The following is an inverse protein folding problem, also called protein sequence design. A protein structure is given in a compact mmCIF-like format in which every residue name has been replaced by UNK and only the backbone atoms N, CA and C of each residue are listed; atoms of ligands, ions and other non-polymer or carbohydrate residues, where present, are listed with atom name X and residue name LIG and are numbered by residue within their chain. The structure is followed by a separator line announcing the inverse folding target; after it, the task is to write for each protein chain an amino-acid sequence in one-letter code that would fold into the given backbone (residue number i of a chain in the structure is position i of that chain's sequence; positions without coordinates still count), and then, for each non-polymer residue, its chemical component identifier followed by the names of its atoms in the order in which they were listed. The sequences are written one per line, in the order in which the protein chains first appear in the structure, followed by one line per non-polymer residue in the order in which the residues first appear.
data_IF_796752464534
#
_entry.id   IF_796752464534
#
_cell.length_a   1.000
_cell.length_b   1.000
_cell.length_c   1.000
_cell.angle_alpha   90.00
_cell.angle_beta   90.00
_cell.angle_gamma   90.00
#
_symmetry.space_group_name_H-M   'P 1'
#
loop_
_entity.id
_entity.type
_entity.pdbx_description
1 polymer ?
#
# COMPACT_ATOMS: atom_id res chain seq x y z
N UNK A 1 -4.52 22.39 26.26
CA UNK A 1 -2.90 21.94 25.03
C UNK A 1 -2.65 20.50 25.72
N UNK A 2 -2.64 20.06 24.59
CA UNK A 2 -2.26 18.18 24.96
C UNK A 2 -0.81 18.21 25.18
N UNK A 3 -0.41 17.45 26.11
CA UNK A 3 0.85 17.32 26.65
C UNK A 3 1.57 16.67 25.82
N UNK A 4 2.82 17.26 25.97
CA UNK A 4 3.89 16.49 24.36
C UNK A 4 4.07 15.04 24.27
N UNK A 5 3.66 14.42 25.96
CA UNK A 5 3.79 12.56 25.70
C UNK A 5 2.40 12.32 25.19
N UNK A 6 1.19 12.68 24.68
CA UNK A 6 -0.35 12.47 24.28
C UNK A 6 0.07 13.14 22.84
N UNK A 7 0.56 14.34 22.84
CA UNK A 7 0.71 14.60 21.17
C UNK A 7 1.21 13.50 20.33
N UNK A 8 3.12 12.83 21.17
CA UNK A 8 3.48 12.14 20.59
C UNK A 8 2.66 10.78 20.30
N UNK A 9 2.16 10.30 20.95
CA UNK A 9 1.39 9.43 21.19
C UNK A 9 0.13 9.25 20.04
N UNK A 10 -0.77 10.20 19.93
CA UNK A 10 -1.86 10.62 18.55
C UNK A 10 -1.20 10.71 17.52
N UNK A 11 0.37 11.34 17.69
CA UNK A 11 0.46 11.58 16.14
C UNK A 11 1.21 9.94 15.85
N UNK A 12 1.77 9.47 16.45
CA UNK A 12 2.17 8.15 15.75
C UNK A 12 1.07 7.13 15.72
N UNK A 13 -0.03 7.02 16.39
CA UNK A 13 -1.10 6.72 15.99
C UNK A 13 -1.54 6.60 14.78
N UNK A 14 -1.94 7.91 14.50
CA UNK A 14 -2.48 8.35 13.29
C UNK A 14 -1.10 8.17 12.42
N UNK A 15 -0.37 8.22 12.56
CA UNK A 15 0.87 7.85 11.39
C UNK A 15 1.15 6.21 11.21
N UNK A 16 0.84 5.30 12.08
CA UNK A 16 0.88 3.88 12.16
C UNK A 16 -0.44 3.61 11.37
N UNK A 17 -2.02 4.17 11.84
CA UNK A 17 -2.97 4.02 10.89
C UNK A 17 -2.94 4.39 9.63
N UNK A 18 -2.10 5.64 9.12
CA UNK A 18 -2.32 5.74 7.64
C UNK A 18 -1.20 4.96 6.91
N UNK A 19 0.14 4.57 7.90
CA UNK A 19 0.96 3.42 7.35
C UNK A 19 0.42 1.84 7.04
N UNK A 20 -0.57 1.85 7.63
CA UNK A 20 -1.87 0.87 7.44
C UNK A 20 -2.77 0.71 6.82
N UNK A 21 -3.10 1.55 6.35
CA UNK A 21 -4.43 2.05 5.27
C UNK A 21 -4.55 1.59 3.77
N UNK A 22 -2.84 1.40 3.66
CA UNK A 22 -2.87 0.85 2.00
C UNK A 22 -2.80 -1.00 1.84
N UNK A 23 -4.24 -1.20 1.21
CA UNK A 23 -4.63 -2.06 0.73
C UNK A 23 -4.00 -2.83 -0.16
N UNK A 24 -3.24 -2.31 -0.56
CA UNK A 24 -2.08 -3.45 -1.41
C UNK A 24 -1.30 -4.05 -0.66
N UNK A 25 -1.12 -2.35 -0.07
CA UNK A 25 0.68 -3.47 1.05
C UNK A 25 0.02 -4.44 2.01
N UNK A 26 -0.70 -4.12 2.83
CA UNK A 26 -0.87 -5.65 3.55
C UNK A 26 -1.70 -6.90 2.62
N UNK A 27 -2.52 -6.76 1.18
CA UNK A 27 -2.56 -7.80 0.74
C UNK A 27 -1.08 -8.63 -0.04
N UNK A 28 -0.39 -7.67 -0.26
CA UNK A 28 1.11 -8.12 -1.10
C UNK A 28 1.75 -9.03 0.80
N UNK A 29 2.09 -8.42 1.83
CA UNK A 29 2.50 -8.52 3.18
C UNK A 29 1.51 -10.38 3.22
N UNK A 30 0.76 -9.93 3.43
CA UNK A 30 -0.55 -11.13 3.60
C UNK A 30 -0.01 -12.11 2.94
N UNK A 31 0.54 -12.35 1.45
CA UNK A 31 1.19 -13.19 0.46
C UNK A 31 2.64 -13.44 0.07
N UNK A 32 3.30 -13.18 1.58
CA UNK A 32 4.90 -12.98 1.98
C UNK A 32 5.42 -12.82 0.67
N UNK A 33 4.93 -11.56 -0.12
CA UNK A 33 5.65 -10.96 -1.46
C UNK A 33 6.37 -9.75 -0.68
N UNK A 34 7.47 -9.76 -1.09
CA UNK A 34 8.35 -8.55 -1.13
C UNK A 34 7.86 -7.69 -2.39
N UNK A 35 8.28 -6.20 -2.57
CA UNK A 35 7.80 -5.34 -3.50
C UNK A 35 8.59 -5.22 -4.95
N UNK A 36 9.42 -6.23 -4.75
CA UNK A 36 10.39 -6.76 -6.36
C UNK A 36 9.26 -8.05 -7.06
N UNK A 37 9.38 -8.61 -5.68
CA UNK A 37 8.30 -9.95 -6.18
C UNK A 37 7.19 -10.08 -6.65
N UNK A 38 6.36 -8.77 -6.31
CA UNK A 38 5.14 -8.30 -6.59
C UNK A 38 5.33 -7.60 -7.97
N UNK A 39 6.72 -6.69 -8.18
CA UNK A 39 7.13 -5.81 -9.36
C UNK A 39 6.85 -7.14 -10.58
N UNK A 40 7.80 -8.51 -10.43
CA UNK A 40 7.84 -9.31 -11.39
C UNK A 40 7.04 -10.23 -11.96
N UNK A 41 6.06 -10.53 -10.54
CA UNK A 41 4.91 -11.20 -10.79
C UNK A 41 3.81 -10.47 -11.52
N UNK A 42 3.79 -8.86 -11.24
CA UNK A 42 2.89 -7.89 -11.60
C UNK A 42 3.25 -7.62 -13.33
N UNK A 43 4.22 -7.23 -13.66
CA UNK A 43 4.72 -6.37 -14.90
C UNK A 43 5.06 -5.08 -14.72
N UNK A 44 4.46 -4.23 -13.13
CA UNK A 44 4.31 -3.55 -13.00
C UNK A 44 5.59 -2.71 -12.34
N UNK A 45 6.50 -1.70 -12.24
CA UNK A 45 7.79 -1.36 -11.83
C UNK A 45 7.57 -1.69 -10.18
N UNK A 46 8.56 -1.97 -9.42
CA UNK A 46 8.54 -1.47 -8.45
C UNK A 46 8.35 -0.24 -7.67
N UNK A 47 9.46 0.53 -8.08
CA UNK A 47 8.83 2.15 -7.70
C UNK A 47 7.04 2.68 -7.92
N UNK A 48 6.71 2.31 -8.63
CA UNK A 48 5.09 2.51 -9.04
C UNK A 48 4.63 1.59 -7.73
N UNK A 49 4.92 0.65 -7.36
CA UNK A 49 4.29 -0.03 -6.45
C UNK A 49 4.81 0.19 -5.14
N UNK A 50 5.53 0.97 -4.84
CA UNK A 50 6.54 1.75 -3.88
C UNK A 50 5.63 3.14 -3.69
N UNK A 51 5.47 3.60 -4.25
CA UNK A 51 4.57 4.61 -4.38
C UNK A 51 3.22 4.79 -4.19
N UNK A 52 2.61 3.67 -4.68
CA UNK A 52 1.22 3.54 -4.50
C UNK A 52 0.93 3.21 -2.58
N UNK A 53 2.32 2.15 -2.46
CA UNK A 53 2.29 1.52 -0.62
C UNK A 53 2.41 3.05 0.00
N UNK A 54 2.85 4.04 -0.29
CA UNK A 54 3.28 5.31 0.74
C UNK A 54 1.75 6.02 0.43
N UNK A 55 0.83 5.95 -0.07
CA UNK A 55 0.07 6.78 -0.28
C UNK A 55 0.25 7.67 -1.15
N UNK A 56 1.68 8.04 -1.80
CA UNK A 56 1.15 9.19 -2.52
C UNK A 56 0.01 9.05 -3.77
N UNK A 57 -0.67 10.11 -4.21
CA UNK A 57 -1.70 10.17 -4.67
C UNK A 57 -1.02 9.83 -6.38
N UNK A 58 -1.31 9.13 -6.67
CA UNK A 58 -1.28 8.43 -8.40
C UNK A 58 -1.99 8.30 -8.61
N UNK A 59 -2.69 8.99 -9.33
CA UNK A 59 -4.13 8.40 -10.62
C UNK A 59 -3.73 7.34 -11.21
N UNK A 60 -4.17 6.01 -10.55
CA UNK A 60 -3.50 4.78 -11.17
C UNK A 60 -4.83 4.04 -12.11
N UNK A 61 -3.44 4.41 -13.25
CA UNK A 61 -4.71 3.74 -14.26
C UNK A 61 -4.80 2.61 -13.67
N UNK A 62 -6.19 2.16 -14.72
CA UNK A 62 -7.51 1.39 -14.42
C UNK A 62 -6.28 0.00 -14.43
N UNK A 63 -5.88 -0.29 -15.82
CA UNK A 63 -4.84 -1.48 -15.87
C UNK A 63 -3.51 -1.86 -14.69
N UNK A 64 -2.98 -0.38 -14.18
CA UNK A 64 -2.24 -1.04 -12.99
C UNK A 64 -2.86 -1.52 -12.14
N UNK A 65 -4.02 -1.04 -12.19
CA UNK A 65 -4.81 -1.95 -10.75
C UNK A 65 -5.09 -3.03 -11.17
N UNK A 66 -5.84 -3.36 -12.40
CA UNK A 66 -5.98 -4.62 -12.60
C UNK A 66 -4.33 -5.80 -12.50
N UNK A 67 -3.63 -5.17 -13.19
CA UNK A 67 -2.15 -6.07 -12.64
C UNK A 67 -1.72 -6.50 -11.73
N UNK A 68 -1.80 -5.19 -10.69
CA UNK A 68 -1.71 -6.18 -9.27
C UNK A 68 -2.61 -6.71 -8.65
N UNK A 69 -3.87 -6.20 -9.56
CA UNK A 69 -5.15 -7.55 -8.44
C UNK A 69 -4.93 -9.24 -8.74
N UNK A 70 -4.28 -9.31 -10.07
CA UNK A 70 -4.44 -10.07 -11.13
C UNK A 70 -2.79 -10.92 -10.14
N UNK A 71 -1.84 -10.54 -10.09
CA UNK A 71 -0.71 -10.73 -9.46
C UNK A 71 -0.93 -11.92 -7.89
N UNK A 72 -1.93 -10.45 -7.72
CA UNK A 72 -2.24 -10.83 -6.00
C UNK A 72 -3.72 -11.84 -5.61
N UNK A 73 -4.17 -12.27 -6.72
CA UNK A 73 -5.25 -13.32 -6.70
C UNK A 73 -6.05 -12.88 -6.25
N UNK A 74 -6.62 -11.07 -6.21
CA UNK A 74 -7.81 -10.74 -5.39
C UNK A 74 -8.61 -9.81 -6.70
N UNK A 75 -9.82 -9.68 -6.44
CA UNK A 75 -10.34 -8.56 -6.92
C UNK A 75 -10.02 -7.34 -7.27
N UNK A 76 -10.40 -6.30 -8.01
CA UNK A 76 -9.63 -4.82 -8.47
C UNK A 76 -9.96 -3.99 -7.12
N UNK A 77 -11.27 -4.30 -6.66
CA UNK A 77 -12.13 -3.64 -5.43
C UNK A 77 -11.44 -4.18 -4.00
N UNK A 78 -10.18 -4.97 -3.74
CA UNK A 78 -9.83 -5.17 -2.86
C UNK A 78 -8.01 -4.80 -2.75
N UNK A 79 -7.99 -3.90 -4.31
CA UNK A 79 -6.61 -3.47 -4.18
C UNK A 79 -6.66 -1.91 -3.95
N UNK A 80 -7.90 -1.64 -4.32
CA UNK A 80 -8.35 -0.01 -4.26
C UNK A 80 -9.44 0.45 -2.76
#
# INVERSE_FOLDING_TARGET
MLDRILYSRLYYEKKEARDMENKLKTIRKAKNLSQAELAEKSGVSRATIANIERGKQVELLVGTVAKLASALDVSISEVI
#
